data_IF_390829207423
#
_entry.id   IF_390829207423
#
_cell.length_a   1.000
_cell.length_b   1.000
_cell.length_c   1.000
_cell.angle_alpha   90.00
_cell.angle_beta   90.00
_cell.angle_gamma   90.00
#
_symmetry.space_group_name_H-M   'P 1'
#
loop_
_entity.id
_entity.type
_entity.pdbx_description
1 polymer ?
2 polymer ?
3 non-polymer ?
4 water ?
#
# COMPACT_ATOMS: atom_id res chain seq x y z
N UNK A 4 -9.95 -4.10 17.61
CA UNK A 4 -9.66 -5.59 17.59
C UNK A 4 -9.91 -6.19 16.21
N UNK A 5 -10.00 -5.38 15.18
CA UNK A 5 -10.02 -5.89 13.80
C UNK A 5 -8.68 -6.52 13.47
N UNK A 6 -8.69 -7.43 12.51
CA UNK A 6 -7.46 -8.02 11.99
C UNK A 6 -7.75 -8.80 10.73
N UNK A 7 -7.07 -9.92 10.52
CA UNK A 7 -7.19 -10.73 9.29
C UNK A 7 -7.55 -12.20 9.58
N UNK A 8 -7.95 -12.50 10.81
CA UNK A 8 -8.35 -13.87 11.22
C UNK A 8 -9.78 -14.26 10.83
N UNK A 9 -10.18 -15.50 11.11
CA UNK A 9 -11.56 -16.00 10.82
C UNK A 9 -12.57 -15.15 11.60
N UNK A 10 -12.15 -14.67 12.77
CA UNK A 10 -13.10 -14.08 13.72
C UNK A 10 -13.07 -12.56 13.66
N UNK A 11 -12.07 -11.95 13.00
CA UNK A 11 -11.97 -10.47 13.05
C UNK A 11 -11.51 -9.92 11.69
N UNK A 12 -11.61 -10.72 10.64
CA UNK A 12 -11.10 -10.34 9.32
C UNK A 12 -12.07 -9.46 8.55
N UNK A 13 -11.71 -9.18 7.29
CA UNK A 13 -12.46 -8.25 6.45
C UNK A 13 -13.99 -8.42 6.46
N UNK A 14 -14.51 -9.63 6.53
CA UNK A 14 -15.99 -9.80 6.48
C UNK A 14 -16.64 -9.35 7.80
N UNK A 15 -15.87 -9.09 8.86
CA UNK A 15 -16.39 -8.58 10.14
C UNK A 15 -16.27 -7.06 10.27
N UNK A 16 -15.43 -6.42 9.46
CA UNK A 16 -15.07 -5.00 9.69
C UNK A 16 -16.29 -4.09 9.71
N UNK A 17 -17.29 -4.39 8.87
CA UNK A 17 -18.48 -3.53 8.75
C UNK A 17 -19.20 -3.33 10.09
N UNK A 18 -19.04 -4.23 11.05
CA UNK A 18 -19.78 -4.09 12.33
C UNK A 18 -19.23 -2.92 13.14
N UNK A 19 -17.94 -2.64 13.07
CA UNK A 19 -17.38 -1.44 13.76
C UNK A 19 -17.14 -0.29 12.80
N UNK A 20 -17.07 -0.55 11.50
CA UNK A 20 -16.75 0.46 10.49
C UNK A 20 -17.75 0.34 9.34
N UNK A 21 -19.00 0.82 9.52
CA UNK A 21 -20.04 0.56 8.54
C UNK A 21 -19.73 1.05 7.11
N UNK A 22 -18.81 2.00 6.96
CA UNK A 22 -18.37 2.47 5.63
C UNK A 22 -17.73 1.32 4.84
N UNK A 23 -17.44 0.20 5.50
CA UNK A 23 -16.94 -1.00 4.81
C UNK A 23 -17.86 -1.38 3.64
N UNK A 24 -19.15 -1.08 3.75
CA UNK A 24 -20.13 -1.40 2.67
C UNK A 24 -20.44 -0.14 1.85
N UNK A 25 -19.54 0.82 1.80
CA UNK A 25 -19.78 2.13 1.15
C UNK A 25 -19.65 2.08 -0.36
N UNK A 26 -19.71 3.26 -0.95
CA UNK A 26 -19.81 3.41 -2.40
C UNK A 26 -18.43 3.53 -3.07
N UNK A 27 -17.37 3.73 -2.29
CA UNK A 27 -16.03 3.93 -2.91
C UNK A 27 -14.98 3.19 -2.08
N UNK A 28 -15.21 1.90 -1.88
CA UNK A 28 -14.27 1.07 -1.10
C UNK A 28 -13.17 0.49 -1.99
N UNK A 29 -12.05 0.23 -1.34
CA UNK A 29 -10.86 -0.34 -1.98
C UNK A 29 -10.43 -1.56 -1.20
N UNK A 30 -9.69 -2.48 -1.83
CA UNK A 30 -9.26 -2.46 -3.24
C UNK A 30 -10.40 -2.91 -4.16
N UNK A 31 -10.08 -2.94 -5.46
CA UNK A 31 -10.99 -3.39 -6.52
C UNK A 31 -10.21 -4.28 -7.48
N UNK A 32 -10.94 -5.04 -8.25
CA UNK A 32 -10.38 -5.69 -9.43
C UNK A 32 -10.31 -4.67 -10.56
N UNK A 33 -9.15 -4.64 -11.19
CA UNK A 33 -8.90 -3.76 -12.36
C UNK A 33 -9.14 -4.61 -13.59
N UNK A 34 -10.27 -4.35 -14.26
CA UNK A 34 -10.60 -5.06 -15.50
C UNK A 34 -9.93 -4.26 -16.63
N UNK A 35 -8.84 -4.77 -17.15
CA UNK A 35 -7.95 -4.02 -18.06
C UNK A 35 -8.66 -3.69 -19.35
N UNK A 36 -9.66 -4.48 -19.76
CA UNK A 36 -10.38 -4.20 -21.00
C UNK A 36 -11.38 -3.06 -20.80
N UNK A 37 -11.96 -2.90 -19.61
CA UNK A 37 -12.99 -1.88 -19.29
C UNK A 37 -12.33 -0.53 -18.90
N UNK A 38 -11.09 -0.54 -18.39
CA UNK A 38 -10.39 0.69 -17.99
C UNK A 38 -10.23 1.55 -19.22
N UNK A 39 -10.55 2.82 -19.11
CA UNK A 39 -10.45 3.67 -20.31
C UNK A 39 -9.14 4.44 -20.31
N UNK A 40 -8.44 4.40 -21.43
CA UNK A 40 -7.30 5.28 -21.64
C UNK A 40 -7.83 6.71 -21.59
N UNK A 41 -7.20 7.54 -20.81
CA UNK A 41 -7.57 8.96 -20.62
C UNK A 41 -6.38 9.80 -21.06
N UNK A 42 -6.38 10.33 -22.29
CA UNK A 42 -5.23 11.09 -22.80
C UNK A 42 -5.00 12.38 -22.00
N UNK A 43 -6.01 12.82 -21.23
CA UNK A 43 -5.90 14.03 -20.37
C UNK A 43 -5.07 13.75 -19.11
N UNK A 44 -4.83 12.49 -18.74
CA UNK A 44 -4.01 12.16 -17.55
C UNK A 44 -2.55 12.52 -17.83
N UNK A 45 -1.91 13.10 -16.83
CA UNK A 45 -0.50 13.53 -16.93
C UNK A 45 0.40 12.41 -16.44
N UNK A 46 1.68 12.45 -16.87
CA UNK A 46 2.66 11.57 -16.29
C UNK A 46 2.68 11.80 -14.78
N UNK A 47 2.92 10.73 -14.04
CA UNK A 47 3.13 10.86 -12.59
C UNK A 47 4.43 11.61 -12.37
N UNK A 48 4.49 12.48 -11.37
CA UNK A 48 5.74 13.10 -10.89
C UNK A 48 6.02 12.51 -9.53
N UNK A 49 7.01 11.64 -9.44
CA UNK A 49 7.49 11.08 -8.16
C UNK A 49 8.81 11.78 -7.80
N UNK A 50 8.83 12.60 -6.76
CA UNK A 50 10.02 13.40 -6.38
C UNK A 50 10.49 12.93 -5.01
N UNK A 51 11.29 11.87 -4.98
CA UNK A 51 11.76 11.25 -3.73
C UNK A 51 13.26 11.51 -3.48
N UNK A 52 13.94 12.33 -4.28
CA UNK A 52 15.39 12.62 -4.09
C UNK A 52 15.72 13.04 -2.65
N UNK A 53 14.88 13.84 -2.00
CA UNK A 53 15.19 14.38 -0.64
C UNK A 53 14.43 13.61 0.47
N UNK A 54 13.94 12.43 0.19
CA UNK A 54 13.18 11.65 1.19
C UNK A 54 14.03 11.40 2.44
N UNK A 55 13.39 11.54 3.60
CA UNK A 55 14.03 11.26 4.91
C UNK A 55 13.23 10.17 5.63
N UNK A 56 13.66 8.93 5.48
CA UNK A 56 13.06 7.83 6.26
C UNK A 56 13.53 7.98 7.70
N UNK A 57 12.68 7.56 8.64
CA UNK A 57 13.02 7.70 10.06
C UNK A 57 13.04 6.36 10.78
N UNK A 58 12.04 5.54 10.56
CA UNK A 58 11.77 4.43 11.51
C UNK A 58 10.95 3.37 10.79
N UNK A 59 11.03 2.16 11.28
CA UNK A 59 10.19 1.05 10.79
C UNK A 59 9.45 0.49 12.00
N UNK A 60 8.17 0.21 11.87
CA UNK A 60 7.27 -0.17 12.97
C UNK A 60 6.46 -1.41 12.59
N UNK A 61 6.42 -2.42 13.44
CA UNK A 61 5.42 -3.50 13.32
C UNK A 61 4.19 -3.04 14.09
N UNK A 62 3.11 -2.73 13.38
CA UNK A 62 1.90 -2.19 14.04
C UNK A 62 0.86 -3.30 14.28
N UNK A 63 1.24 -4.58 14.17
CA UNK A 63 0.30 -5.69 14.41
C UNK A 63 -0.49 -6.08 13.17
N UNK A 64 -0.44 -5.31 12.10
CA UNK A 64 -1.15 -5.63 10.83
C UNK A 64 -0.19 -5.69 9.65
N UNK A 65 0.85 -4.89 9.66
CA UNK A 65 1.90 -4.83 8.65
C UNK A 65 3.13 -4.21 9.31
N UNK A 66 4.13 -3.85 8.53
CA UNK A 66 5.18 -2.94 9.01
C UNK A 66 5.14 -1.68 8.18
N UNK A 67 5.31 -0.55 8.84
CA UNK A 67 5.34 0.76 8.18
C UNK A 67 6.74 1.33 8.23
N UNK A 68 7.27 1.73 7.09
CA UNK A 68 8.48 2.59 7.00
C UNK A 68 8.00 4.03 6.98
N UNK A 69 8.34 4.78 8.00
CA UNK A 69 7.85 6.15 8.24
C UNK A 69 8.85 7.17 7.74
N UNK A 70 8.33 8.28 7.25
CA UNK A 70 9.13 9.38 6.71
C UNK A 70 8.85 10.67 7.47
N UNK A 71 9.81 11.56 7.41
CA UNK A 71 9.60 12.96 7.84
C UNK A 71 8.70 13.64 6.82
N UNK A 72 7.48 13.98 7.22
CA UNK A 72 6.52 14.68 6.32
C UNK A 72 6.30 16.10 6.82
N UNK A 73 7.26 16.67 7.54
CA UNK A 73 7.14 18.05 8.07
C UNK A 73 7.56 19.10 7.01
N UNK A 74 7.99 18.68 5.83
CA UNK A 74 8.36 19.57 4.69
C UNK A 74 8.14 18.79 3.38
N UNK A 75 8.17 19.48 2.23
CA UNK A 75 7.97 18.87 0.87
C UNK A 75 9.26 18.17 0.41
N UNK A 76 9.65 17.10 1.08
CA UNK A 76 10.91 16.35 0.85
C UNK A 76 10.73 15.16 -0.11
N UNK A 77 9.60 14.50 -0.01
CA UNK A 77 9.25 13.33 -0.82
C UNK A 77 7.79 13.52 -1.25
N UNK A 78 7.56 13.93 -2.48
CA UNK A 78 6.20 14.31 -2.87
C UNK A 78 5.80 13.62 -4.18
N UNK A 79 4.51 13.44 -4.28
CA UNK A 79 3.81 12.95 -5.46
C UNK A 79 2.95 14.07 -6.00
N UNK A 80 3.00 14.27 -7.31
CA UNK A 80 2.10 15.21 -7.98
C UNK A 80 1.91 14.79 -9.41
N UNK A 81 1.11 15.55 -10.15
CA UNK A 81 0.79 15.17 -11.52
C UNK A 81 -0.06 13.93 -11.53
N UNK A 82 0.02 13.19 -12.62
CA UNK A 82 -0.92 12.09 -12.83
C UNK A 82 -2.34 12.64 -12.77
N UNK A 83 -3.25 12.02 -11.97
CA UNK A 83 -4.61 12.51 -11.81
C UNK A 83 -4.77 13.61 -10.75
N UNK A 84 -3.67 13.95 -10.06
CA UNK A 84 -3.72 14.76 -8.82
C UNK A 84 -3.69 16.25 -9.14
N UNK A 85 -4.37 16.99 -8.30
CA UNK A 85 -4.29 18.47 -8.23
C UNK A 85 -3.44 18.74 -6.99
N UNK A 86 -2.38 19.52 -7.10
CA UNK A 86 -1.60 19.90 -5.93
C UNK A 86 -0.57 18.85 -5.55
N UNK A 87 -0.12 18.90 -4.32
CA UNK A 87 1.13 18.27 -3.84
C UNK A 87 0.78 17.33 -2.70
N UNK A 88 1.27 16.11 -2.78
CA UNK A 88 1.01 15.09 -1.74
C UNK A 88 2.33 14.61 -1.14
N UNK A 89 2.45 14.68 0.17
CA UNK A 89 3.68 14.33 0.90
C UNK A 89 3.67 12.88 1.31
N UNK A 90 4.78 12.20 1.07
CA UNK A 90 4.96 10.82 1.54
C UNK A 90 5.03 10.78 3.07
N UNK A 91 4.18 9.99 3.71
CA UNK A 91 4.20 9.77 5.18
C UNK A 91 4.75 8.39 5.52
N UNK A 92 4.38 7.36 4.77
CA UNK A 92 4.84 5.99 5.12
C UNK A 92 4.62 5.10 3.92
N UNK A 93 5.33 3.99 3.88
CA UNK A 93 4.95 2.88 3.01
C UNK A 93 4.84 1.61 3.83
N UNK A 94 4.07 0.67 3.28
CA UNK A 94 3.91 -0.65 3.86
C UNK A 94 3.54 -1.61 2.74
N UNK A 95 3.43 -2.88 3.08
CA UNK A 95 3.04 -3.94 2.13
C UNK A 95 1.88 -4.73 2.69
N UNK A 96 1.23 -5.44 1.77
CA UNK A 96 0.28 -6.52 2.06
C UNK A 96 0.80 -7.74 1.32
N UNK A 97 0.72 -8.91 1.95
CA UNK A 97 1.27 -10.14 1.32
C UNK A 97 0.53 -11.37 1.80
N UNK A 98 0.85 -12.47 1.13
CA UNK A 98 0.15 -13.73 1.32
C UNK A 98 0.94 -14.77 2.10
N UNK A 99 0.26 -15.87 2.39
CA UNK A 99 0.92 -17.07 2.97
C UNK A 99 1.63 -17.89 1.87
N UNK A 100 1.24 -17.70 0.62
CA UNK A 100 1.71 -18.41 -0.61
C UNK A 100 1.90 -17.35 -1.71
N UNK A 101 2.69 -17.64 -2.72
CA UNK A 101 2.96 -16.63 -3.76
C UNK A 101 1.72 -16.34 -4.62
N UNK A 102 0.71 -17.20 -4.63
CA UNK A 102 -0.50 -16.98 -5.43
C UNK A 102 -1.53 -16.06 -4.84
N UNK A 103 -1.25 -15.45 -3.70
CA UNK A 103 -2.17 -14.48 -3.09
C UNK A 103 -1.33 -13.46 -2.33
N UNK A 104 -1.94 -12.31 -2.02
CA UNK A 104 -1.27 -11.32 -1.18
C UNK A 104 -1.58 -9.91 -1.62
N UNK A 105 -1.79 -9.67 -2.91
CA UNK A 105 -2.14 -8.31 -3.37
C UNK A 105 -3.59 -8.01 -2.95
N UNK A 106 -3.85 -6.72 -2.86
CA UNK A 106 -5.20 -6.19 -2.57
C UNK A 106 -5.92 -5.91 -3.87
N UNK A 107 -5.38 -5.03 -4.71
CA UNK A 107 -5.87 -4.92 -6.08
C UNK A 107 -5.55 -6.23 -6.81
N UNK A 108 -6.39 -6.50 -7.81
CA UNK A 108 -6.19 -7.61 -8.74
C UNK A 108 -6.28 -7.05 -10.15
N UNK A 109 -5.70 -7.76 -11.09
CA UNK A 109 -5.69 -7.33 -12.49
C UNK A 109 -6.32 -8.44 -13.31
N UNK A 110 -7.52 -8.20 -13.84
CA UNK A 110 -8.27 -9.27 -14.54
C UNK A 110 -8.30 -10.52 -13.62
N UNK A 111 -8.55 -10.29 -12.35
CA UNK A 111 -8.68 -11.31 -11.27
C UNK A 111 -7.35 -11.95 -10.92
N UNK A 112 -6.25 -11.57 -11.52
CA UNK A 112 -4.93 -12.04 -11.08
C UNK A 112 -4.55 -11.41 -9.74
N UNK A 113 -4.13 -12.25 -8.82
CA UNK A 113 -3.54 -11.86 -7.53
C UNK A 113 -2.02 -11.95 -7.63
N UNK A 114 -1.37 -10.90 -7.21
CA UNK A 114 0.09 -10.90 -7.08
C UNK A 114 0.49 -11.38 -5.67
N UNK A 115 1.77 -11.67 -5.49
CA UNK A 115 2.31 -12.18 -4.22
C UNK A 115 2.20 -11.12 -3.13
N UNK A 116 2.27 -9.85 -3.49
CA UNK A 116 2.25 -8.78 -2.49
C UNK A 116 1.93 -7.49 -3.22
N UNK A 117 1.70 -6.45 -2.42
CA UNK A 117 1.41 -5.11 -2.95
C UNK A 117 2.01 -4.08 -1.98
N UNK A 118 2.77 -3.16 -2.54
CA UNK A 118 3.40 -2.04 -1.83
C UNK A 118 2.49 -0.83 -1.96
N UNK A 119 2.26 -0.16 -0.84
CA UNK A 119 1.48 1.09 -0.76
C UNK A 119 2.36 2.20 -0.24
N UNK A 120 2.63 3.19 -1.09
CA UNK A 120 3.29 4.43 -0.71
C UNK A 120 2.21 5.47 -0.44
N UNK A 121 2.08 5.88 0.80
CA UNK A 121 0.94 6.68 1.27
C UNK A 121 1.32 8.16 1.35
N UNK A 122 0.54 9.01 0.69
CA UNK A 122 0.83 10.45 0.64
C UNK A 122 -0.41 11.23 1.01
N UNK A 123 -0.22 12.39 1.64
CA UNK A 123 -1.37 13.26 2.01
C UNK A 123 -1.25 14.63 1.37
N UNK A 124 -2.42 15.19 1.05
CA UNK A 124 -2.55 16.46 0.32
C UNK A 124 -2.16 17.62 1.21
N UNK A 125 -1.13 18.36 0.82
CA UNK A 125 -0.59 19.43 1.68
C UNK A 125 -1.64 20.51 1.96
N UNK A 126 -2.67 20.62 1.12
CA UNK A 126 -3.68 21.68 1.33
C UNK A 126 -4.46 21.43 2.62
N UNK A 127 -4.39 20.26 3.23
CA UNK A 127 -5.11 19.97 4.49
C UNK A 127 -4.18 19.98 5.71
N UNK A 128 -2.89 20.24 5.50
CA UNK A 128 -2.00 20.57 6.63
C UNK A 128 -1.44 19.40 7.41
N UNK A 129 -2.26 18.40 7.76
CA UNK A 129 -1.81 17.17 8.49
C UNK A 129 -2.60 15.93 8.02
N UNK A 130 -2.00 14.74 8.18
CA UNK A 130 -2.59 13.48 7.74
C UNK A 130 -3.98 13.30 8.33
N UNK A 131 -4.16 13.61 9.62
CA UNK A 131 -5.45 13.38 10.28
C UNK A 131 -6.54 14.22 9.67
N UNK A 132 -6.24 15.45 9.27
CA UNK A 132 -7.22 16.28 8.56
C UNK A 132 -7.42 15.74 7.14
N UNK A 133 -6.37 15.29 6.49
CA UNK A 133 -6.47 14.85 5.08
C UNK A 133 -7.39 13.64 4.98
N UNK A 134 -7.38 12.72 5.94
CA UNK A 134 -8.23 11.50 5.79
C UNK A 134 -9.71 11.81 5.90
N UNK A 135 -10.05 13.02 6.31
CA UNK A 135 -11.48 13.44 6.37
C UNK A 135 -11.97 14.05 5.06
N UNK A 136 -11.15 14.03 4.01
CA UNK A 136 -11.48 14.73 2.77
C UNK A 136 -11.42 13.76 1.61
N UNK A 137 -12.29 13.94 0.60
CA UNK A 137 -12.35 12.98 -0.51
C UNK A 137 -11.10 12.95 -1.40
N UNK A 138 -10.34 14.04 -1.39
CA UNK A 138 -9.07 14.16 -2.11
C UNK A 138 -7.93 14.33 -1.11
N UNK A 139 -8.03 13.69 0.05
CA UNK A 139 -7.03 13.84 1.11
C UNK A 139 -5.74 13.09 0.85
N UNK A 140 -5.83 11.86 0.34
CA UNK A 140 -4.67 10.97 0.20
C UNK A 140 -4.48 10.56 -1.24
N UNK A 141 -3.25 10.26 -1.59
CA UNK A 141 -2.90 9.57 -2.85
C UNK A 141 -2.05 8.38 -2.43
N UNK A 142 -2.48 7.18 -2.78
CA UNK A 142 -1.71 5.97 -2.48
C UNK A 142 -1.22 5.39 -3.80
N UNK A 143 0.09 5.26 -3.90
CA UNK A 143 0.76 4.66 -5.06
C UNK A 143 0.90 3.17 -4.75
N UNK A 144 0.22 2.34 -5.52
CA UNK A 144 0.27 0.90 -5.34
C UNK A 144 1.13 0.23 -6.39
N UNK A 145 1.96 -0.69 -5.92
CA UNK A 145 2.93 -1.39 -6.79
C UNK A 145 2.79 -2.87 -6.49
N UNK A 146 2.60 -3.68 -7.50
CA UNK A 146 2.52 -5.13 -7.32
C UNK A 146 3.92 -5.73 -7.22
N UNK A 147 3.98 -6.81 -6.44
CA UNK A 147 5.19 -7.64 -6.31
C UNK A 147 4.91 -9.03 -6.85
N UNK A 148 5.77 -9.49 -7.75
CA UNK A 148 5.82 -10.89 -8.19
C UNK A 148 7.12 -11.50 -7.70
N UNK A 149 7.14 -12.82 -7.58
CA UNK A 149 8.32 -13.56 -7.11
C UNK A 149 9.14 -13.99 -8.32
N UNK A 150 10.40 -13.60 -8.29
CA UNK A 150 11.35 -13.98 -9.33
C UNK A 150 12.73 -13.57 -8.87
N UNK A 151 13.35 -12.65 -9.61
CA UNK A 151 14.65 -12.04 -9.23
C UNK A 151 14.47 -11.21 -7.96
N UNK A 152 15.53 -11.12 -7.16
CA UNK A 152 15.56 -10.24 -5.98
C UNK A 152 15.43 -8.77 -6.41
N UNK A 153 14.86 -7.97 -5.53
CA UNK A 153 14.84 -6.49 -5.69
C UNK A 153 15.91 -5.93 -4.77
N UNK A 154 17.05 -5.46 -5.30
CA UNK A 154 18.15 -5.07 -4.42
C UNK A 154 17.77 -3.96 -3.44
N UNK A 155 16.92 -3.03 -3.89
CA UNK A 155 16.51 -1.88 -3.09
C UNK A 155 15.56 -2.25 -1.97
N UNK A 156 15.05 -3.49 -1.95
CA UNK A 156 14.21 -3.98 -0.85
C UNK A 156 15.05 -4.62 0.26
N UNK A 157 16.30 -5.01 0.00
CA UNK A 157 16.98 -5.90 0.96
C UNK A 157 17.21 -5.19 2.29
N UNK A 158 17.46 -3.88 2.31
CA UNK A 158 17.66 -3.18 3.60
C UNK A 158 16.40 -3.32 4.48
N UNK A 159 15.22 -3.29 3.87
CA UNK A 159 13.96 -3.52 4.62
C UNK A 159 13.94 -4.97 5.14
N UNK A 160 14.18 -5.94 4.28
CA UNK A 160 14.12 -7.37 4.66
C UNK A 160 15.05 -7.62 5.85
N UNK A 161 16.24 -7.04 5.80
CA UNK A 161 17.27 -7.36 6.82
C UNK A 161 16.94 -6.78 8.19
N UNK A 162 16.06 -5.78 8.30
CA UNK A 162 15.72 -5.18 9.62
C UNK A 162 14.52 -5.91 10.24
N UNK A 163 13.83 -6.74 9.49
CA UNK A 163 12.55 -7.31 9.99
C UNK A 163 12.72 -8.19 11.23
N UNK A 164 13.86 -8.88 11.35
CA UNK A 164 14.14 -9.69 12.57
C UNK A 164 14.07 -8.82 13.83
N UNK A 165 14.36 -7.52 13.73
CA UNK A 165 14.42 -6.60 14.89
C UNK A 165 13.02 -6.08 15.25
N UNK A 166 12.03 -6.28 14.39
CA UNK A 166 10.64 -5.81 14.68
C UNK A 166 9.66 -6.97 14.49
N UNK A 167 10.00 -8.12 15.04
CA UNK A 167 9.25 -9.34 14.75
C UNK A 167 7.80 -9.22 15.22
N UNK A 168 7.58 -8.57 16.36
CA UNK A 168 6.28 -8.59 17.05
C UNK A 168 5.67 -7.18 17.16
N UNK A 169 4.36 -7.21 17.31
CA UNK A 169 3.51 -6.01 17.37
C UNK A 169 4.05 -5.01 18.38
N UNK A 170 4.23 -3.78 17.94
CA UNK A 170 4.67 -2.68 18.81
C UNK A 170 6.17 -2.48 18.81
N UNK A 171 6.94 -3.33 18.15
CA UNK A 171 8.40 -3.11 18.05
C UNK A 171 8.70 -2.16 16.89
N UNK A 172 9.64 -1.27 17.11
CA UNK A 172 10.13 -0.31 16.10
C UNK A 172 11.65 -0.32 16.09
N UNK A 173 12.22 0.16 15.00
CA UNK A 173 13.69 0.28 14.89
C UNK A 173 14.03 1.53 14.09
N UNK A 174 15.14 2.16 14.39
CA UNK A 174 15.60 3.29 13.54
C UNK A 174 15.72 2.76 12.11
N UNK A 175 15.34 3.57 11.15
CA UNK A 175 15.41 3.17 9.73
C UNK A 175 15.64 4.41 8.91
N UNK A 176 16.81 5.01 9.11
CA UNK A 176 17.22 6.24 8.41
C UNK A 176 17.89 5.90 7.10
N UNK A 177 17.90 6.90 6.22
CA UNK A 177 18.66 6.90 4.94
C UNK A 177 18.19 5.76 4.02
N UNK A 178 16.92 5.37 4.08
CA UNK A 178 16.38 4.44 3.09
C UNK A 178 15.78 5.20 1.90
N UNK A 179 16.16 4.81 0.71
CA UNK A 179 15.73 5.50 -0.53
C UNK A 179 14.58 4.73 -1.17
N UNK A 180 13.32 5.22 -1.09
CA UNK A 180 12.19 4.46 -1.64
C UNK A 180 12.19 4.40 -3.17
N UNK A 181 13.07 5.15 -3.83
CA UNK A 181 13.19 5.05 -5.31
C UNK A 181 13.59 3.63 -5.68
N UNK A 182 14.31 2.92 -4.79
CA UNK A 182 14.73 1.55 -5.09
C UNK A 182 13.60 0.54 -5.09
N UNK A 183 12.36 0.96 -4.80
CA UNK A 183 11.21 0.03 -4.83
C UNK A 183 10.35 0.24 -6.08
N UNK A 184 10.68 1.18 -6.97
CA UNK A 184 9.83 1.50 -8.13
C UNK A 184 10.19 0.60 -9.29
N UNK A 185 9.23 0.30 -10.17
CA UNK A 185 9.52 -0.38 -11.43
C UNK A 185 10.05 0.67 -12.41
N UNK A 186 10.40 0.21 -13.60
CA UNK A 186 10.94 1.08 -14.66
C UNK A 186 9.85 2.05 -15.15
N UNK A 187 8.67 1.55 -15.48
CA UNK A 187 7.57 2.35 -16.06
C UNK A 187 6.72 2.93 -14.95
N UNK A 188 6.23 4.16 -15.15
CA UNK A 188 5.22 4.77 -14.27
C UNK A 188 3.84 4.80 -14.95
N UNK A 189 3.59 3.91 -15.91
CA UNK A 189 2.23 3.75 -16.46
C UNK A 189 1.30 3.26 -15.34
N UNK A 190 0.08 3.77 -15.28
CA UNK A 190 -0.79 3.51 -14.12
C UNK A 190 -2.27 3.45 -14.51
N UNK A 191 -3.02 2.85 -13.60
CA UNK A 191 -4.48 2.98 -13.49
C UNK A 191 -4.82 3.90 -12.33
N UNK A 192 -5.96 4.55 -12.39
CA UNK A 192 -6.36 5.41 -11.26
C UNK A 192 -7.86 5.34 -11.06
N UNK A 193 -8.30 5.44 -9.83
CA UNK A 193 -9.74 5.48 -9.49
C UNK A 193 -9.87 6.06 -8.12
N UNK A 194 -11.07 6.54 -7.74
CA UNK A 194 -11.31 7.03 -6.40
C UNK A 194 -11.73 5.93 -5.45
N UNK A 195 -11.08 5.83 -4.28
CA UNK A 195 -11.35 4.75 -3.34
C UNK A 195 -11.12 5.13 -1.91
N UNK A 196 -10.67 4.14 -1.16
CA UNK A 196 -10.64 4.20 0.30
C UNK A 196 -9.34 3.66 0.88
N UNK A 197 -9.15 3.88 2.16
CA UNK A 197 -8.18 3.08 2.93
C UNK A 197 -8.63 1.64 2.84
N UNK A 198 -7.68 0.70 2.78
CA UNK A 198 -8.02 -0.74 2.73
C UNK A 198 -8.00 -1.41 4.10
N UNK A 199 -7.72 -0.65 5.15
CA UNK A 199 -7.84 -1.12 6.55
C UNK A 199 -8.76 -0.15 7.28
N UNK A 200 -9.40 -0.60 8.37
CA UNK A 200 -10.12 0.34 9.22
C UNK A 200 -9.23 1.53 9.53
N UNK A 201 -9.75 2.76 9.53
CA UNK A 201 -11.19 3.05 9.44
C UNK A 201 -11.83 3.11 8.04
N UNK A 202 -11.15 2.66 7.00
CA UNK A 202 -11.79 2.44 5.67
C UNK A 202 -12.33 3.75 5.08
N UNK A 203 -11.73 4.87 5.43
CA UNK A 203 -12.23 6.19 5.02
C UNK A 203 -12.07 6.38 3.52
N UNK A 204 -13.05 7.02 2.92
CA UNK A 204 -13.17 7.19 1.46
C UNK A 204 -12.45 8.47 1.05
N UNK A 205 -11.14 8.48 1.17
CA UNK A 205 -10.30 9.69 1.08
C UNK A 205 -9.13 9.51 0.12
N UNK A 206 -9.13 8.42 -0.67
CA UNK A 206 -7.92 8.06 -1.46
C UNK A 206 -8.17 8.22 -2.95
N UNK A 207 -7.22 8.87 -3.62
CA UNK A 207 -7.02 8.73 -5.07
C UNK A 207 -5.98 7.62 -5.24
N UNK A 208 -6.42 6.48 -5.75
CA UNK A 208 -5.56 5.32 -5.98
C UNK A 208 -4.83 5.49 -7.30
N UNK A 209 -3.54 5.21 -7.30
CA UNK A 209 -2.68 5.22 -8.49
C UNK A 209 -1.96 3.89 -8.45
N UNK A 210 -2.32 2.94 -9.30
CA UNK A 210 -1.78 1.57 -9.27
C UNK A 210 -0.91 1.37 -10.49
N UNK A 211 0.38 1.12 -10.30
CA UNK A 211 1.29 0.97 -11.44
C UNK A 211 1.00 -0.33 -12.17
N UNK A 212 1.08 -0.27 -13.50
CA UNK A 212 0.89 -1.48 -14.31
C UNK A 212 2.04 -2.48 -14.18
N UNK A 213 3.25 -1.98 -14.13
CA UNK A 213 4.46 -2.84 -14.12
C UNK A 213 4.72 -3.30 -12.69
N UNK A 214 4.76 -4.61 -12.41
CA UNK A 214 5.15 -5.06 -11.09
C UNK A 214 6.65 -4.91 -10.91
N UNK A 215 7.07 -5.03 -9.65
CA UNK A 215 8.47 -5.27 -9.31
C UNK A 215 8.61 -6.75 -9.00
N UNK A 216 9.82 -7.25 -9.24
CA UNK A 216 10.18 -8.63 -8.89
C UNK A 216 10.95 -8.61 -7.57
N UNK A 217 10.59 -9.53 -6.69
CA UNK A 217 11.31 -9.78 -5.43
C UNK A 217 11.65 -11.26 -5.40
N UNK A 218 12.63 -11.63 -4.61
CA UNK A 218 12.98 -13.07 -4.54
C UNK A 218 12.08 -13.82 -3.56
N UNK A 219 12.03 -15.13 -3.73
CA UNK A 219 11.34 -16.02 -2.78
C UNK A 219 11.89 -15.77 -1.37
N UNK A 220 13.19 -15.58 -1.25
CA UNK A 220 13.81 -15.38 0.08
C UNK A 220 13.34 -14.07 0.69
N UNK A 221 13.18 -13.03 -0.12
CA UNK A 221 12.73 -11.72 0.41
C UNK A 221 11.30 -11.87 0.97
N UNK A 222 10.40 -12.45 0.19
CA UNK A 222 9.00 -12.56 0.68
C UNK A 222 8.90 -13.56 1.84
N UNK A 223 9.71 -14.61 1.86
CA UNK A 223 9.75 -15.56 3.01
C UNK A 223 10.03 -14.78 4.30
N UNK A 224 10.88 -13.77 4.25
CA UNK A 224 11.21 -12.98 5.45
C UNK A 224 10.01 -12.13 5.86
N UNK A 225 9.22 -11.60 4.94
CA UNK A 225 7.97 -10.93 5.34
C UNK A 225 7.10 -11.88 6.17
N UNK A 226 7.03 -13.15 5.75
CA UNK A 226 6.10 -14.13 6.33
C UNK A 226 6.60 -14.66 7.68
N UNK A 227 7.79 -14.26 8.13
CA UNK A 227 8.30 -14.64 9.46
C UNK A 227 7.90 -13.60 10.51
N UNK A 228 7.38 -12.46 10.09
CA UNK A 228 6.88 -11.46 11.05
C UNK A 228 5.70 -12.06 11.82
N UNK A 229 5.34 -11.44 12.92
CA UNK A 229 4.23 -11.87 13.79
C UNK A 229 3.17 -10.77 13.91
N UNK A 230 1.91 -11.16 13.88
CA UNK A 230 0.81 -10.25 14.23
C UNK A 230 0.81 -9.99 15.75
N UNK A 231 1.17 -11.00 16.55
CA UNK A 231 1.12 -10.99 18.03
C UNK A 231 2.22 -10.10 18.60
N UNK A 232 2.01 -9.68 19.85
CA UNK A 232 3.07 -9.07 20.66
C UNK A 232 4.06 -10.10 21.22
N UNK A 233 5.20 -9.62 21.71
CA UNK A 233 6.27 -10.43 22.35
C UNK A 233 5.64 -11.26 23.48
N UNK A 234 6.01 -12.52 23.66
CA UNK A 234 5.42 -13.28 24.78
C UNK A 234 3.88 -13.43 24.71
N UNK A 235 3.30 -13.25 23.52
CA UNK A 235 1.98 -13.85 23.17
C UNK A 235 2.26 -14.99 22.20
N UNK A 236 1.32 -15.96 22.09
CA UNK A 236 1.46 -17.07 21.16
C UNK A 236 1.72 -16.60 19.72
N UNK A 237 2.60 -17.31 19.01
CA UNK A 237 3.01 -16.88 17.67
C UNK A 237 1.87 -17.04 16.66
N UNK A 238 1.55 -15.96 15.97
CA UNK A 238 0.63 -15.96 14.80
C UNK A 238 1.36 -15.27 13.66
N UNK A 239 1.74 -16.03 12.64
CA UNK A 239 2.55 -15.45 11.56
C UNK A 239 1.74 -14.35 10.85
N UNK A 240 2.42 -13.28 10.54
CA UNK A 240 1.85 -12.15 9.78
C UNK A 240 1.87 -12.52 8.30
N UNK A 241 0.77 -13.12 7.87
CA UNK A 241 0.53 -13.51 6.46
C UNK A 241 -0.93 -13.26 6.15
N UNK A 242 -1.21 -13.04 4.87
CA UNK A 242 -2.59 -12.84 4.38
C UNK A 242 -3.21 -11.61 5.05
N UNK A 243 -2.43 -10.54 5.08
CA UNK A 243 -2.88 -9.24 5.65
C UNK A 243 -3.42 -8.36 4.50
N UNK A 244 -4.26 -8.91 3.64
CA UNK A 244 -4.86 -8.22 2.49
C UNK A 244 -6.37 -8.28 2.61
N UNK A 245 -7.01 -7.22 2.14
CA UNK A 245 -8.47 -7.14 1.99
C UNK A 245 -8.77 -7.57 0.57
N UNK A 246 -9.79 -8.41 0.35
CA UNK A 246 -10.24 -8.77 -1.00
C UNK A 246 -10.81 -7.60 -1.78
N UNK A 247 -10.92 -7.79 -3.09
CA UNK A 247 -11.57 -6.80 -3.97
C UNK A 247 -13.02 -6.56 -3.53
N UNK A 248 -13.37 -5.28 -3.56
CA UNK A 248 -14.70 -4.76 -3.18
C UNK A 248 -15.45 -4.32 -4.42
N UNK A 249 -16.79 -4.17 -4.31
CA UNK A 249 -17.57 -3.79 -5.48
C UNK A 249 -17.14 -2.44 -6.07
N UNK A 250 -17.06 -2.37 -7.39
CA UNK A 250 -16.66 -1.11 -8.08
C UNK A 250 -17.77 -0.07 -8.00
N UNK A 251 -19.02 -0.52 -7.99
CA UNK A 251 -20.17 0.41 -7.90
C UNK A 251 -20.07 1.45 -9.02
N UNK A 252 -20.31 2.71 -8.73
CA UNK A 252 -20.43 3.73 -9.78
C UNK A 252 -19.06 4.37 -9.94
N UNK A 253 -18.03 3.57 -10.33
CA UNK A 253 -16.70 4.12 -10.55
C UNK A 253 -16.13 3.69 -11.89
N UNK A 254 -15.30 4.58 -12.41
CA UNK A 254 -14.51 4.37 -13.63
C UNK A 254 -13.05 4.25 -13.22
N UNK A 255 -12.40 3.23 -13.72
CA UNK A 255 -10.92 3.12 -13.65
C UNK A 255 -10.35 3.67 -14.96
N UNK A 256 -9.42 4.60 -14.84
CA UNK A 256 -8.79 5.23 -16.03
C UNK A 256 -7.35 4.77 -16.14
N UNK A 257 -6.90 4.59 -17.36
CA UNK A 257 -5.53 4.18 -17.70
C UNK A 257 -4.77 5.39 -18.22
N UNK A 258 -3.52 5.51 -17.84
CA UNK A 258 -2.61 6.58 -18.31
C UNK A 258 -1.99 6.23 -19.66
N UNK A 259 -2.20 5.00 -20.12
CA UNK A 259 -1.46 4.39 -21.25
C UNK A 259 -2.44 3.68 -22.18
N UNK A 260 -2.02 3.56 -23.42
CA UNK A 260 -2.80 2.92 -24.51
C UNK A 260 -2.40 1.44 -24.54
CA UNK C 1 -6.33 6.68 9.44
C UNK C 1 -6.86 7.03 10.75
N UNK C 2 -6.42 6.39 11.88
CA UNK C 2 -6.75 6.81 13.24
C UNK C 2 -5.50 7.31 13.96
N UNK C 3 -5.67 8.04 15.07
CA UNK C 3 -4.55 8.67 15.76
C UNK C 3 -3.67 7.60 16.40
N UNK C 4 -2.34 7.82 16.42
CA UNK C 4 -1.51 7.30 15.34
C UNK C 4 -1.05 8.33 14.30
X LIG D 1 -2.06 -0.72 2.31
#
# INVERSE_FOLDING_TARGET
>A
MSHHWGYGKHNGPEHWHKDFPIAKGERQSPVDIDTHTAKYDPSLKPLSVSYDQATSLRILNNGHAFNVEFDDSQDKAVLKGGPLDGTYRLIQFHFHWGSLDGQGSEHTVDKKKYAAELHLVHWNTKYGDFGKAVQQPDGLAVLGIFLKVGSAKPGLQKVVDVLDSIKTKGKSADFTNFDPRGLLPESLDYWTYPGSLTTPPLLECVTWIVLKEPISVSSEQVLKFRKLNFNGEGEPEELMVDNWRPAQPLKNRQIKASFK
>C
XSLXFX
>D hetero
1 ZN ZN
#
